data_IF_227881294202
#
_entry.id   IF_227881294202
#
_cell.length_a   1.000
_cell.length_b   1.000
_cell.length_c   1.000
_cell.angle_alpha   90.00
_cell.angle_beta   90.00
_cell.angle_gamma   90.00
#
_symmetry.space_group_name_H-M   'P 1'
#
loop_
_entity.id
_entity.type
_entity.pdbx_description
1 polymer ?
#
# COMPACT_ATOMS: atom_id res chain seq x y z
N UNK A 1 9.29 6.85 -56.24
CA UNK A 1 8.45 6.15 -55.94
C UNK A 1 8.89 5.70 -54.26
N UNK A 2 7.55 6.75 -53.52
CA UNK A 2 8.03 6.72 -51.77
C UNK A 2 7.54 5.50 -50.84
N UNK A 3 8.68 4.69 -50.45
CA UNK A 3 7.82 3.70 -50.16
C UNK A 3 7.62 4.57 -48.52
N UNK A 4 6.37 4.42 -48.00
CA UNK A 4 6.16 4.74 -46.64
C UNK A 4 5.84 3.80 -45.47
N UNK A 5 6.92 4.07 -44.68
CA UNK A 5 6.89 2.88 -43.48
C UNK A 5 6.22 2.81 -42.74
N UNK A 6 5.08 2.03 -42.90
CA UNK A 6 3.71 1.96 -41.99
C UNK A 6 4.20 1.42 -40.78
N UNK A 7 3.34 2.87 -39.75
CA UNK A 7 4.24 2.28 -38.19
C UNK A 7 3.25 0.81 -37.23
N UNK A 8 4.28 0.31 -36.48
CA UNK A 8 4.15 -0.38 -35.82
C UNK A 8 3.22 0.06 -34.53
N UNK A 9 2.10 0.08 -35.26
CA UNK A 9 0.83 0.63 -33.47
C UNK A 9 0.86 -0.85 -32.83
N UNK A 10 1.63 -0.49 -31.39
CA UNK A 10 1.88 -1.54 -30.36
C UNK A 10 0.55 -1.33 -29.72
N UNK A 11 -1.04 -2.08 -30.29
CA UNK A 11 -1.92 -2.53 -29.92
C UNK A 11 -1.55 -3.02 -28.19
N UNK A 12 -1.57 -2.49 -27.25
CA UNK A 12 -1.87 -2.58 -25.81
C UNK A 12 -3.33 -3.50 -25.57
N UNK A 13 -3.57 -4.74 -26.41
CA UNK A 13 -4.88 -5.03 -25.85
C UNK A 13 -4.59 -5.29 -24.39
N UNK A 14 -5.36 -4.91 -23.54
CA UNK A 14 -5.64 -5.36 -22.33
C UNK A 14 -5.80 -6.71 -21.94
N UNK A 15 -5.04 -7.40 -21.79
CA UNK A 15 -5.17 -8.95 -21.60
C UNK A 15 -6.14 -9.20 -20.27
N UNK A 16 -7.00 -9.98 -20.76
CA UNK A 16 -8.03 -10.11 -19.47
C UNK A 16 -7.91 -10.30 -18.41
N UNK A 17 -7.91 -10.15 -17.35
CA UNK A 17 -7.70 -10.63 -15.69
C UNK A 17 -7.96 -11.84 -15.37
N UNK A 18 -6.75 -13.01 -15.70
CA UNK A 18 -6.77 -14.43 -15.08
C UNK A 18 -7.09 -14.23 -13.49
N UNK A 19 -7.57 -14.74 -12.85
CA UNK A 19 -7.67 -14.77 -11.68
C UNK A 19 -6.48 -15.69 -10.99
N UNK A 20 -5.39 -15.72 -10.40
CA UNK A 20 -4.25 -16.44 -10.29
C UNK A 20 -5.13 -17.98 -9.50
N UNK A 21 -4.31 -18.95 -9.88
CA UNK A 21 -5.37 -20.43 -9.31
C UNK A 21 -4.87 -20.73 -8.31
N UNK A 22 -3.63 -20.21 -7.57
CA UNK A 22 -3.51 -20.97 -6.36
C UNK A 22 -2.68 -19.37 -5.43
N UNK A 23 -2.72 -19.49 -4.20
CA UNK A 23 -1.91 -18.61 -3.20
C UNK A 23 -0.32 -18.40 -3.49
N UNK A 24 0.16 -19.55 -3.76
CA UNK A 24 1.82 -19.33 -4.58
C UNK A 24 1.72 -18.41 -5.73
N UNK A 25 0.84 -18.72 -6.89
CA UNK A 25 1.21 -17.52 -7.90
C UNK A 25 0.71 -16.45 -7.69
N UNK A 26 0.17 -15.99 -6.71
CA UNK A 26 0.36 -14.30 -6.13
C UNK A 26 1.27 -14.20 -5.50
N UNK A 27 1.54 -14.82 -4.95
CA UNK A 27 3.21 -14.88 -3.86
C UNK A 27 4.05 -14.83 -4.84
N UNK A 28 4.40 -15.74 -5.42
CA UNK A 28 5.54 -15.31 -6.74
C UNK A 28 5.33 -14.03 -7.57
N UNK A 29 4.08 -13.58 -8.05
CA UNK A 29 4.21 -12.34 -8.75
C UNK A 29 4.14 -11.19 -7.68
N UNK A 30 4.16 -11.02 -6.55
CA UNK A 30 4.22 -9.88 -5.80
C UNK A 30 5.76 -9.94 -5.65
N UNK A 31 6.36 -11.06 -5.32
CA UNK A 31 8.01 -11.43 -5.14
C UNK A 31 8.46 -11.26 -6.62
N UNK A 32 8.11 -11.47 -7.76
CA UNK A 32 9.05 -10.66 -9.06
C UNK A 32 9.07 -9.67 -8.91
N UNK A 33 7.77 -8.83 -8.64
CA UNK A 33 7.52 -7.34 -8.75
C UNK A 33 8.59 -6.97 -7.66
N UNK A 34 8.66 -7.20 -6.56
CA UNK A 34 9.40 -6.72 -5.47
C UNK A 34 10.87 -7.04 -5.84
N UNK A 35 11.49 -8.19 -6.78
CA UNK A 35 12.68 -8.29 -7.13
C UNK A 35 13.16 -7.06 -8.26
N UNK A 36 12.41 -7.00 -9.33
CA UNK A 36 12.65 -5.92 -10.15
C UNK A 36 12.34 -4.52 -9.72
N UNK A 37 11.50 -4.09 -8.31
CA UNK A 37 11.76 -2.91 -7.67
C UNK A 37 12.86 -2.87 -6.81
N UNK A 38 13.53 -3.65 -6.18
CA UNK A 38 14.83 -3.25 -5.82
C UNK A 38 15.93 -3.50 -6.43
N UNK A 39 15.83 -4.47 -7.51
CA UNK A 39 16.70 -4.20 -8.82
C UNK A 39 17.07 -2.97 -9.45
N UNK A 40 16.11 -2.10 -9.83
CA UNK A 40 16.02 -1.00 -9.77
C UNK A 40 16.55 0.36 -9.09
N UNK A 41 15.89 0.04 -7.69
CA UNK A 41 16.88 1.03 -6.87
C UNK A 41 17.95 1.02 -6.68
N UNK A 42 18.29 -0.37 -6.69
CA UNK A 42 19.81 -0.94 -5.76
C UNK A 42 21.21 -1.42 -6.53
N UNK A 43 20.55 -1.22 -8.20
CA UNK A 43 21.12 -1.93 -9.25
C UNK A 43 21.79 -3.70 -8.83
N UNK A 44 20.85 -4.88 -7.72
CA UNK A 44 21.14 -6.06 -7.14
C UNK A 44 20.80 -6.42 -8.28
N UNK A 45 21.70 -7.89 -8.57
CA UNK A 45 21.46 -8.77 -9.58
C UNK A 45 20.29 -9.94 -8.87
N UNK A 46 19.24 -9.57 -8.49
CA UNK A 46 18.09 -9.74 -7.71
C UNK A 46 17.07 -10.33 -8.83
N UNK A 47 16.46 -11.73 -8.20
CA UNK A 47 15.42 -12.18 -9.43
C UNK A 47 14.61 -12.85 -8.43
N UNK A 48 13.07 -13.10 -9.11
CA UNK A 48 11.65 -14.05 -7.61
C UNK A 48 12.47 -15.49 -7.59
N UNK A 49 14.10 -15.70 -7.96
CA UNK A 49 14.25 -17.00 -7.76
C UNK A 49 15.07 -16.75 -6.79
N UNK A 50 15.81 -15.62 -6.58
CA UNK A 50 17.00 -15.40 -5.41
C UNK A 50 16.55 -14.42 -4.52
N UNK A 51 15.50 -14.32 -4.48
CA UNK A 51 14.80 -12.89 -3.85
C UNK A 51 15.29 -12.96 -2.47
N UNK A 52 14.75 -14.18 -1.64
CA UNK A 52 15.37 -14.48 -0.35
C UNK A 52 16.88 -14.09 0.08
N UNK A 53 17.48 -14.75 -1.12
CA UNK A 53 19.09 -15.30 -0.76
C UNK A 53 19.50 -13.75 -1.00
N UNK A 54 19.22 -13.10 -1.82
CA UNK A 54 19.82 -11.72 -1.64
C UNK A 54 19.62 -10.62 -0.93
N UNK A 55 18.47 -10.96 0.34
CA UNK A 55 17.87 -10.29 1.29
C UNK A 55 18.26 -10.80 2.55
N UNK A 56 18.56 -12.12 3.03
CA UNK A 56 18.31 -12.87 4.26
C UNK A 56 19.71 -12.43 4.77
N UNK A 57 20.88 -11.60 4.72
CA UNK A 57 21.63 -11.01 5.70
C UNK A 57 21.01 -9.72 6.42
N UNK A 58 20.28 -9.14 6.22
CA UNK A 58 19.25 -8.27 6.75
C UNK A 58 20.23 -6.52 5.89
N UNK A 59 20.99 -6.63 5.45
CA UNK A 59 21.80 -5.67 5.12
C UNK A 59 21.12 -4.49 4.32
N UNK A 60 20.45 -4.80 2.63
CA UNK A 60 19.79 -4.67 1.55
C UNK A 60 18.21 -3.89 2.42
N UNK A 61 17.47 -4.79 3.51
CA UNK A 61 16.40 -3.94 3.87
C UNK A 61 16.71 -2.90 4.33
N UNK A 62 17.81 -2.98 5.64
CA UNK A 62 18.38 -1.23 6.48
C UNK A 62 18.99 -0.97 5.59
N UNK A 63 19.18 -0.59 4.51
CA UNK A 63 19.89 -0.07 3.59
C UNK A 63 18.97 0.96 3.09
N UNK A 64 17.68 0.02 2.43
CA UNK A 64 16.20 0.81 1.89
C UNK A 64 15.39 1.58 3.09
N UNK A 65 15.63 1.25 4.40
CA UNK A 65 14.73 1.78 5.37
C UNK A 65 15.55 3.16 5.47
N UNK A 66 16.91 3.31 5.55
CA UNK A 66 17.60 5.06 5.76
C UNK A 66 17.48 5.29 4.42
N UNK A 67 17.39 4.83 3.30
CA UNK A 67 17.34 5.73 2.20
C UNK A 67 15.42 6.38 2.46
N UNK A 68 14.84 5.42 2.57
CA UNK A 68 13.39 6.04 2.86
C UNK A 68 13.44 7.08 4.06
N UNK A 69 14.19 6.72 5.19
CA UNK A 69 14.33 8.16 5.71
C UNK A 69 14.72 9.45 5.35
N UNK A 70 16.18 8.89 4.48
CA UNK A 70 16.48 10.10 4.16
C UNK A 70 15.71 10.89 2.97
N UNK A 71 14.62 10.77 2.37
CA UNK A 71 13.75 11.09 1.59
C UNK A 71 12.74 11.94 2.24
N UNK A 72 12.20 11.20 3.26
CA UNK A 72 10.75 11.49 4.14
C UNK A 72 11.69 13.04 5.21
N UNK A 73 13.13 13.14 5.64
CA UNK A 73 13.92 14.01 5.76
C UNK A 73 13.98 15.43 5.33
N UNK A 74 14.11 15.08 3.63
CA UNK A 74 14.51 15.81 2.77
C UNK A 74 13.02 16.53 2.48
N UNK A 75 12.13 16.02 2.54
CA UNK A 75 10.74 16.19 2.35
C UNK A 75 10.07 17.65 3.40
N UNK A 76 11.14 17.06 4.44
CA UNK A 76 10.16 17.90 6.02
C UNK A 76 9.05 17.10 6.22
N UNK A 77 8.86 16.22 5.91
CA UNK A 77 7.53 14.97 6.61
C UNK A 77 7.11 15.02 8.02
N UNK A 78 6.44 15.43 8.33
CA UNK A 78 5.58 15.09 9.92
C UNK A 78 5.19 13.51 9.83
N UNK A 79 5.02 13.11 9.04
CA UNK A 79 4.78 11.48 9.02
C UNK A 79 6.15 10.74 10.17
N UNK A 80 5.80 9.74 10.69
CA UNK A 80 6.38 9.01 10.38
C UNK A 80 7.28 8.10 10.13
N UNK A 81 8.54 8.29 10.62
CA UNK A 81 9.65 7.48 9.46
C UNK A 81 10.77 6.81 10.63
N UNK A 82 10.68 6.65 11.88
CA UNK A 82 11.22 6.09 13.00
C UNK A 82 13.23 6.71 12.70
N UNK A 83 13.81 5.76 13.41
CA UNK A 83 15.47 6.43 13.69
C UNK A 83 16.24 5.32 12.54
N UNK A 84 17.41 5.93 12.16
CA UNK A 84 18.28 5.72 11.18
C UNK A 84 18.86 4.67 11.90
N UNK A 85 18.63 3.15 10.84
CA UNK A 85 18.66 1.82 11.03
C UNK A 85 19.99 1.57 11.07
N UNK A 86 21.04 1.26 12.03
CA UNK A 86 22.58 1.14 12.05
C UNK A 86 22.50 -0.97 11.94
N UNK A 87 23.24 -0.84 10.70
CA UNK A 87 23.73 -2.43 10.36
C UNK A 87 25.16 -2.70 10.34
N UNK A 88 25.28 -3.76 10.30
CA UNK A 88 26.96 -4.53 9.56
C UNK A 88 26.60 -5.01 8.23
N UNK A 89 27.70 -4.34 7.13
CA UNK A 89 27.66 -4.96 5.88
C UNK A 89 27.88 -5.74 5.37
N UNK A 90 29.35 -6.58 6.45
CA UNK A 90 30.04 -7.22 6.04
C UNK A 90 29.38 -8.82 6.59
N UNK A 91 27.86 -9.13 6.56
CA UNK A 91 27.39 -10.45 7.35
C UNK A 91 27.09 -11.39 6.11
N UNK A 92 27.23 -12.72 7.03
CA UNK A 92 27.19 -13.83 6.63
C UNK A 92 25.84 -14.58 6.51
N UNK A 93 25.07 -14.75 5.49
CA UNK A 93 23.91 -15.35 5.91
C UNK A 93 23.79 -16.50 7.02
N UNK A 94 22.46 -16.66 7.72
CA UNK A 94 22.21 -17.51 8.61
C UNK A 94 22.34 -17.27 9.81
N UNK A 95 23.60 -16.18 10.09
CA UNK A 95 24.39 -15.82 11.67
C UNK A 95 23.30 -15.25 12.41
N UNK A 96 23.62 -15.13 13.55
CA UNK A 96 23.19 -13.91 14.62
C UNK A 96 23.58 -12.88 14.14
N UNK A 97 24.32 -12.08 13.41
CA UNK A 97 24.63 -10.68 12.97
C UNK A 97 23.42 -10.43 11.77
N UNK A 98 22.92 -11.28 10.59
CA UNK A 98 22.12 -11.53 9.92
C UNK A 98 20.46 -10.99 10.87
N UNK A 99 20.63 -12.06 11.88
CA UNK A 99 18.99 -11.86 12.77
C UNK A 99 19.14 -10.60 13.38
N UNK A 100 20.31 -10.21 13.97
CA UNK A 100 20.22 -8.90 14.16
C UNK A 100 20.07 -6.91 13.58
N UNK A 101 20.64 -7.17 12.29
CA UNK A 101 20.54 -6.49 11.32
C UNK A 101 18.93 -6.61 10.88
N UNK A 102 18.75 -7.59 10.82
CA UNK A 102 16.53 -7.92 10.59
C UNK A 102 15.85 -7.69 11.95
N UNK A 103 16.14 -7.49 13.37
CA UNK A 103 15.52 -6.98 13.91
C UNK A 103 15.81 -5.75 14.15
N UNK A 104 17.07 -5.10 13.62
CA UNK A 104 16.87 -3.76 14.08
C UNK A 104 15.83 -2.98 12.34
N UNK A 105 16.13 -4.04 11.47
CA UNK A 105 14.96 -3.79 10.34
C UNK A 105 13.46 -3.32 10.53
N UNK A 106 13.27 -4.61 11.53
CA UNK A 106 11.82 -5.03 12.32
C UNK A 106 11.04 -3.83 13.30
N UNK A 107 12.43 -3.40 14.07
CA UNK A 107 12.16 -2.37 15.14
C UNK A 107 11.75 -1.52 14.01
N UNK A 108 12.43 -0.36 13.17
CA UNK A 108 12.38 0.57 12.35
C UNK A 108 10.61 0.41 11.42
N UNK A 109 10.38 -0.81 11.52
CA UNK A 109 9.29 -0.56 10.38
C UNK A 109 8.06 -0.27 11.32
N UNK A 110 8.35 -0.34 12.86
CA UNK A 110 7.00 0.07 13.68
C UNK A 110 7.63 1.24 13.80
N UNK A 111 8.61 2.14 13.99
CA UNK A 111 8.83 3.28 13.66
C UNK A 111 8.25 3.95 12.43
N UNK A 112 8.15 3.53 11.52
CA UNK A 112 7.63 4.07 10.19
C UNK A 112 5.68 3.77 10.17
N UNK A 113 5.12 3.05 11.25
CA UNK A 113 3.76 3.11 11.47
C UNK A 113 3.66 1.71 10.93
N UNK A 114 4.52 0.44 10.84
CA UNK A 114 3.87 -0.78 9.98
C UNK A 114 2.97 -1.48 11.06
N UNK A 115 1.81 -2.00 10.52
CA UNK A 115 1.05 -2.11 11.53
C UNK A 115 1.37 -3.72 12.38
N UNK A 116 1.38 -4.21 13.45
CA UNK A 116 1.80 -5.28 13.83
C UNK A 116 1.46 -6.36 13.14
N UNK A 117 0.43 -6.80 12.55
CA UNK A 117 0.01 -8.01 12.00
C UNK A 117 0.53 -8.50 10.64
N UNK A 118 0.95 -6.76 10.18
CA UNK A 118 1.41 -6.78 9.27
C UNK A 118 3.41 -7.50 8.96
N UNK A 119 3.85 -7.68 10.32
CA UNK A 119 5.40 -7.31 10.64
C UNK A 119 5.71 -8.95 10.12
N UNK A 120 6.61 -9.06 10.38
CA UNK A 120 7.66 -10.24 9.76
C UNK A 120 8.90 -10.86 11.42
N UNK A 121 8.63 -11.78 11.86
CA UNK A 121 9.65 -12.24 12.52
C UNK A 121 11.31 -12.64 12.21
N UNK A 122 12.38 -12.86 12.86
CA UNK A 122 13.68 -12.45 11.74
C UNK A 122 13.99 -13.76 11.17
N UNK A 123 13.27 -15.54 11.81
CA UNK A 123 13.35 -16.34 11.09
C UNK A 123 12.28 -16.18 9.95
N UNK A 124 11.90 -15.53 9.36
CA UNK A 124 10.86 -15.66 8.53
C UNK A 124 11.72 -14.84 7.46
N UNK A 125 13.02 -14.23 7.12
CA UNK A 125 13.31 -13.84 6.28
C UNK A 125 14.66 -15.03 6.59
N UNK A 126 15.76 -15.01 7.31
CA UNK A 126 16.83 -15.41 7.45
C UNK A 126 16.83 -17.03 7.35
N UNK A 127 15.61 -17.45 7.86
CA UNK A 127 15.45 -18.87 7.76
C UNK A 127 14.61 -19.64 6.65
N UNK A 128 13.95 -18.71 6.39
CA UNK A 128 12.43 -18.48 5.25
C UNK A 128 11.51 -19.26 5.86
N UNK A 129 11.26 -19.60 7.22
CA UNK A 129 10.13 -20.23 7.80
C UNK A 129 8.54 -19.36 6.81
N UNK A 130 8.79 -18.26 6.79
CA UNK A 130 7.71 -17.82 6.13
C UNK A 130 7.37 -16.63 5.26
N UNK A 131 7.83 -17.13 4.12
CA UNK A 131 8.23 -16.04 3.12
C UNK A 131 7.39 -14.87 2.51
N UNK A 132 5.60 -15.33 3.00
CA UNK A 132 4.76 -14.79 3.05
C UNK A 132 4.55 -13.17 3.55
N UNK A 133 4.99 -13.51 4.74
CA UNK A 133 5.05 -12.55 5.87
C UNK A 133 6.49 -11.57 5.27
N UNK A 134 7.25 -11.78 5.39
CA UNK A 134 8.08 -11.08 4.80
C UNK A 134 8.05 -10.31 3.97
N UNK A 135 7.32 -10.51 2.42
CA UNK A 135 6.62 -9.99 1.60
C UNK A 135 5.73 -9.17 1.60
N UNK A 136 4.64 -9.41 2.30
CA UNK A 136 3.58 -8.77 2.64
C UNK A 136 4.02 -7.07 3.37
N UNK A 137 5.07 -7.50 4.39
CA UNK A 137 5.28 -6.59 5.14
C UNK A 137 6.68 -5.61 4.01
N UNK A 138 6.87 -6.02 3.19
CA UNK A 138 8.18 -5.27 2.60
C UNK A 138 6.73 -4.45 1.47
N UNK A 139 5.50 -5.26 0.76
CA UNK A 139 4.90 -4.05 0.11
C UNK A 139 4.46 -3.01 1.06
N UNK A 140 3.83 -3.05 1.64
CA UNK A 140 3.56 -2.35 3.08
C UNK A 140 4.23 -1.06 3.45
N UNK A 141 5.79 -1.33 3.70
CA UNK A 141 7.14 -0.65 3.18
C UNK A 141 7.08 0.29 2.08
N UNK A 142 6.47 -0.24 0.73
CA UNK A 142 6.76 0.32 0.12
C UNK A 142 5.38 1.25 -0.40
N UNK A 143 4.08 1.28 -0.14
CA UNK A 143 3.18 1.63 0.11
C UNK A 143 3.59 3.57 1.02
N UNK A 144 3.78 3.18 2.48
CA UNK A 144 4.53 3.77 3.22
C UNK A 144 5.57 4.93 2.39
N UNK A 145 6.74 4.09 1.83
CA UNK A 145 7.85 4.78 0.82
C UNK A 145 7.45 5.68 -0.14
N UNK A 146 6.37 5.23 -0.74
CA UNK A 146 6.03 6.35 -1.78
C UNK A 146 5.43 7.69 -1.62
N UNK A 147 4.86 7.78 -0.35
CA UNK A 147 4.02 9.17 0.55
C UNK A 147 5.50 10.19 0.66
N UNK A 148 7.10 9.29 0.63
CA UNK A 148 8.27 10.49 1.11
C UNK A 148 8.63 10.52 -0.56
N UNK A 149 8.58 10.11 -1.48
CA UNK A 149 8.99 10.42 -3.09
C UNK A 149 9.79 8.50 -2.98
N UNK A 150 9.75 8.08 -2.19
CA UNK A 150 10.12 6.55 -2.78
C UNK A 150 9.57 6.47 -4.11
N UNK A 151 10.16 5.65 -5.09
CA UNK A 151 9.46 5.15 -6.14
C UNK A 151 8.91 3.85 -5.98
N UNK A 152 7.77 3.59 -5.85
CA UNK A 152 6.99 2.63 -5.60
C UNK A 152 6.99 1.15 -7.05
N UNK A 153 6.69 -0.06 -6.79
CA UNK A 153 7.06 -1.09 -7.11
C UNK A 153 5.29 -1.44 -8.22
N UNK A 154 5.22 -1.59 -9.32
CA UNK A 154 4.25 -1.85 -10.17
C UNK A 154 3.19 -2.40 -9.39
N UNK A 155 2.91 -3.22 -8.60
CA UNK A 155 1.69 -3.52 -8.20
C UNK A 155 1.17 -2.18 -6.86
N UNK A 156 1.94 -1.91 -6.64
CA UNK A 156 1.92 -0.53 -5.28
C UNK A 156 1.25 0.57 -6.27
N UNK A 157 1.84 0.78 -7.51
CA UNK A 157 0.95 1.59 -8.54
C UNK A 157 -0.21 1.35 -8.74
N UNK A 158 -0.66 0.40 -9.07
CA UNK A 158 -1.46 -0.13 -9.58
C UNK A 158 -2.87 0.30 -8.32
N UNK A 159 -2.77 -0.48 -7.65
CA UNK A 159 -3.56 -0.10 -6.19
C UNK A 159 -3.96 1.23 -5.73
N UNK A 160 -2.97 2.24 -5.94
CA UNK A 160 -3.06 3.64 -5.99
C UNK A 160 -3.91 4.26 -6.98
N UNK A 161 -3.53 3.71 -8.36
CA UNK A 161 -4.40 4.19 -9.84
C UNK A 161 -5.79 3.75 -9.20
N UNK A 162 -6.68 2.45 -8.93
CA UNK A 162 -7.64 1.74 -8.57
C UNK A 162 -8.20 2.73 -8.02
N UNK A 163 -7.96 2.96 -6.96
CA UNK A 163 -7.86 3.83 -5.36
C UNK A 163 -8.58 4.78 -5.74
N UNK A 164 -7.93 5.54 -6.28
CA UNK A 164 -8.48 6.93 -7.26
C UNK A 164 -9.44 7.07 -8.10
N UNK A 165 -9.30 5.73 -8.89
CA UNK A 165 -10.45 5.77 -9.74
C UNK A 165 -11.97 5.49 -8.84
N UNK A 166 -11.87 4.97 -8.46
CA UNK A 166 -13.35 4.10 -7.35
C UNK A 166 -13.36 5.37 -6.93
N UNK A 167 -12.63 6.51 -6.19
CA UNK A 167 -13.04 7.69 -5.20
C UNK A 167 -13.62 8.60 -6.22
N UNK A 168 -12.92 8.80 -7.52
CA UNK A 168 -13.76 9.79 -8.49
C UNK A 168 -15.07 9.40 -8.77
N UNK A 169 -15.57 7.61 -9.30
CA UNK A 169 -16.33 7.05 -9.25
C UNK A 169 -17.99 7.22 -8.21
N UNK A 170 -17.32 7.27 -7.01
CA UNK A 170 -18.23 7.76 -5.98
C UNK A 170 -18.47 8.89 -5.85
N UNK A 171 -17.39 10.48 -6.34
CA UNK A 171 -17.57 11.41 -6.16
C UNK A 171 -18.84 12.07 -6.99
N UNK A 172 -18.48 11.38 -8.29
CA UNK A 172 -19.59 11.42 -9.26
C UNK A 172 -20.93 10.94 -8.76
N UNK A 173 -21.06 9.98 -8.46
CA UNK A 173 -22.02 9.33 -7.75
C UNK A 173 -22.90 9.87 -7.06
N UNK A 174 -22.30 10.51 -5.80
CA UNK A 174 -23.28 11.81 -4.83
C UNK A 174 -23.22 13.09 -5.65
N UNK A 175 -22.38 13.81 -6.37
CA UNK A 175 -22.96 14.74 -7.18
C UNK A 175 -24.07 14.42 -7.88
N UNK A 176 -24.61 13.37 -8.52
CA UNK A 176 -25.36 12.88 -9.29
C UNK A 176 -26.70 12.76 -8.77
N UNK A 177 -26.70 12.25 -7.52
CA UNK A 177 -27.47 12.03 -6.29
C UNK A 177 -28.27 13.43 -6.18
N UNK A 178 -27.28 14.18 -5.91
CA UNK A 178 -27.28 15.74 -5.39
C UNK A 178 -28.56 16.66 -6.04
N UNK A 179 -27.95 16.11 -7.23
CA UNK A 179 -28.80 17.05 -8.54
C UNK A 179 -30.02 16.53 -9.18
N UNK A 180 -30.66 14.94 -8.54
CA UNK A 180 -31.83 14.60 -8.49
C UNK A 180 -32.59 15.13 -7.41
N UNK A 181 -32.10 15.60 -6.18
CA UNK A 181 -32.98 16.03 -5.43
C UNK A 181 -33.82 17.33 -5.04
N UNK A 182 -33.03 18.33 -6.53
CA UNK A 182 -33.90 19.57 -6.59
C UNK A 182 -34.88 19.60 -7.53
N UNK A 183 -35.71 18.77 -7.70
CA UNK A 183 -36.21 18.57 -8.99
C UNK A 183 -37.72 18.06 -8.52
N UNK A 184 -38.39 18.72 -7.37
CA UNK A 184 -39.58 18.41 -6.86
C UNK A 184 -40.13 19.12 -6.20
N UNK A 185 -40.11 20.61 -6.91
CA UNK A 185 -41.09 21.97 -6.33
C UNK A 185 -42.06 22.25 -7.69
N UNK A 186 -42.96 21.72 -6.75
CA UNK A 186 -43.97 21.83 -7.42
C UNK A 186 -45.22 20.82 -7.43
N UNK A 187 -46.11 20.95 -6.12
CA UNK A 187 -47.05 22.03 -6.14
C UNK A 187 -47.86 21.60 -4.35
N UNK A 188 -48.10 22.72 -3.90
CA UNK A 188 -48.75 22.38 -2.61
C UNK A 188 -49.95 21.89 -2.83
N UNK A 189 -50.62 20.38 -2.54
CA UNK A 189 -51.75 20.02 -2.70
C UNK A 189 -52.00 19.54 -1.16
N UNK A 190 -52.78 19.81 -0.23
CA UNK A 190 -53.26 19.86 1.33
C UNK A 190 -54.05 18.48 0.86
N UNK A 191 -53.80 17.23 1.77
CA UNK A 191 -54.91 16.25 1.81
C UNK A 191 -54.40 14.93 2.92
N UNK A 192 -55.45 14.86 3.94
CA UNK A 192 -54.94 14.28 5.33
C UNK A 192 -54.91 13.22 5.58
N UNK A 193 -54.33 12.85 6.86
CA UNK A 193 -53.77 12.31 7.63
C UNK A 193 -54.41 10.72 7.39
N UNK A 194 -53.88 9.73 7.63
CA UNK A 194 -54.36 8.47 7.50
C UNK A 194 -52.79 8.15 8.71
N UNK A 195 -52.87 7.60 9.85
CA UNK A 195 -52.08 7.23 10.75
C UNK A 195 -52.14 5.45 10.54
N UNK A 196 -50.71 4.88 9.85
CA UNK A 196 -50.65 3.73 9.71
C UNK A 196 -48.87 3.69 10.60
N UNK A 197 -48.90 2.80 11.69
CA UNK A 197 -47.36 3.41 12.11
C UNK A 197 -46.30 2.97 11.30
N UNK A 198 -44.94 3.35 11.56
CA UNK A 198 -44.10 2.73 10.47
C UNK A 198 -43.80 1.68 10.93
N UNK A 199 -43.70 0.26 10.28
CA UNK A 199 -42.60 -0.63 9.86
C UNK A 199 -41.03 -0.17 10.88
N UNK A 200 -40.58 -0.48 11.86
CA UNK A 200 -39.62 -0.51 12.43
C UNK A 200 -38.52 -1.83 11.24
N UNK A 201 -38.00 -0.92 10.75
CA UNK A 201 -36.79 -1.40 10.13
C UNK A 201 -35.68 -1.35 11.57
N UNK A 202 -35.16 -3.12 11.80
CA UNK A 202 -34.63 -2.71 12.70
C UNK A 202 -33.11 -2.67 11.69
N UNK A 203 -33.22 -1.61 12.22
CA UNK A 203 -31.53 -1.17 12.09
C UNK A 203 -30.48 -1.92 12.27
N UNK A 204 -30.08 -2.76 12.39
CA UNK A 204 -28.90 -3.54 12.83
C UNK A 204 -27.71 -2.60 12.44
N UNK A 205 -27.54 -2.18 13.81
CA UNK A 205 -26.27 -1.35 14.00
C UNK A 205 -24.58 -2.00 13.30
N UNK A 206 -24.89 -2.20 12.15
CA UNK A 206 -23.71 -1.85 11.21
C UNK A 206 -23.44 -0.66 10.87
N UNK A 207 -22.53 -0.01 11.97
CA UNK A 207 -21.82 0.96 12.09
C UNK A 207 -21.33 1.11 10.76
N UNK A 208 -21.63 1.77 9.47
CA UNK A 208 -21.03 1.94 8.25
C UNK A 208 -19.56 1.74 7.92
N UNK A 209 -19.45 1.01 7.09
CA UNK A 209 -17.86 0.44 6.69
C UNK A 209 -17.52 1.44 6.41
N UNK A 210 -18.13 2.76 6.06
CA UNK A 210 -17.63 3.83 5.85
C UNK A 210 -17.23 4.95 7.25
N UNK A 211 -17.91 4.39 8.18
CA UNK A 211 -17.01 4.88 9.45
C UNK A 211 -16.23 4.31 9.99
N UNK A 212 -15.71 3.41 9.65
CA UNK A 212 -14.52 2.67 10.06
C UNK A 212 -13.26 2.87 9.38
N UNK A 213 -13.84 2.40 8.06
CA UNK A 213 -12.52 3.36 7.15
C UNK A 213 -12.05 4.67 7.42
N UNK A 214 -12.71 5.69 7.62
CA UNK A 214 -13.00 6.60 8.13
C UNK A 214 -12.01 6.98 9.66
N UNK A 215 -12.60 6.24 10.46
CA UNK A 215 -11.55 6.27 11.56
C UNK A 215 -10.18 5.77 11.52
N UNK A 216 -9.62 4.75 10.60
CA UNK A 216 -8.65 4.43 10.05
C UNK A 216 -7.86 5.14 9.40
N UNK A 217 -8.66 6.06 8.77
CA UNK A 217 -7.90 7.11 7.78
C UNK A 217 -7.38 8.49 8.62
N UNK A 218 -8.20 8.46 10.14
CA UNK A 218 -8.14 9.84 10.82
C UNK A 218 -7.01 9.33 12.05
N UNK A 219 -6.76 7.99 12.17
CA UNK A 219 -5.76 7.62 12.84
C UNK A 219 -4.32 7.94 12.54
N UNK A 220 -4.42 7.69 11.01
CA UNK A 220 -2.95 7.65 9.87
C UNK A 220 -2.40 8.93 9.67
N UNK A 221 -3.52 9.53 9.62
CA UNK A 221 -3.04 11.37 9.58
C UNK A 221 -2.36 12.08 10.20
N UNK A 222 -1.53 12.91 9.50
CA UNK A 222 -0.47 13.87 10.73
C UNK A 222 -1.46 14.66 11.34
N UNK A 223 -0.93 14.34 13.25
CA UNK A 223 -1.32 15.50 13.91
C UNK A 223 -0.55 16.57 13.62
N UNK A 224 -1.61 17.66 13.27
CA UNK A 224 -1.04 19.16 13.29
C UNK A 224 -0.45 19.77 14.17
N UNK A 225 0.58 20.68 13.85
CA UNK A 225 1.21 21.33 15.10
C UNK A 225 0.34 21.48 16.34
N UNK A 226 1.28 20.92 17.79
CA UNK A 226 0.23 22.06 18.82
C UNK A 226 0.99 22.90 19.56
N UNK A 227 -0.05 23.73 19.00
CA UNK A 227 0.21 25.53 19.40
C UNK A 227 0.58 25.62 21.36
N UNK A 228 1.81 25.27 21.57
CA UNK A 228 1.90 25.70 22.66
C UNK A 228 2.04 27.33 23.16
N UNK A 229 1.38 27.83 23.68
CA UNK A 229 1.90 29.37 24.32
C UNK A 229 2.54 28.83 25.83
#
# INVERSE_FOLDING_TARGET
MAAVDEGITLSLEPRPFRPFKTSEEYLWAMKEDLADWLHSLYNLDITAENFFEKLETGVTVCQHANRVRQLALAQRSSAPVGDEVVHRCDVAAGTFHARDNVSNFIAWCRGLGVMECLLFETEDLVMRKNERSFILCLLEIARRGAKFGMPAPTLVRMEEEIEREILKDIEKKRQQEAMDYDGDESEEEEEEQDLSPPLQIITNDLKSLDEMVSWILFITGPRGPTLIG
#
